data_IF_219172615110
#
_entry.id   IF_219172615110
#
_cell.length_a   1.000
_cell.length_b   1.000
_cell.length_c   1.000
_cell.angle_alpha   90.00
_cell.angle_beta   90.00
_cell.angle_gamma   90.00
#
_symmetry.space_group_name_H-M   'P 1'
#
loop_
_entity.id
_entity.type
_entity.pdbx_description
1 polymer ?
#
# COMPACT_ATOMS: atom_id res chain seq x y z
N UNK A 1 21.67 -6.98 4.17
CA UNK A 1 20.65 -7.34 4.60
C UNK A 1 19.65 -6.24 3.20
N UNK A 2 18.94 -6.77 2.67
CA UNK A 2 18.09 -6.51 1.31
C UNK A 2 16.59 -5.67 2.36
N UNK A 3 16.54 -4.26 2.12
CA UNK A 3 15.25 -4.01 2.80
C UNK A 3 14.02 -4.14 1.68
N UNK A 4 12.59 -4.98 1.96
CA UNK A 4 11.57 -5.11 1.04
C UNK A 4 10.81 -3.49 1.01
N UNK A 5 10.89 -3.64 -0.13
CA UNK A 5 10.13 -2.40 -0.81
C UNK A 5 8.29 -2.63 -0.54
N UNK A 6 7.55 -1.45 0.23
CA UNK A 6 6.74 -1.24 0.23
C UNK A 6 5.67 -1.56 -0.95
N UNK A 7 4.76 -2.04 -1.04
CA UNK A 7 3.78 -2.46 -2.40
C UNK A 7 2.98 -1.23 -1.74
N UNK A 8 2.30 -0.40 -2.65
CA UNK A 8 1.30 0.83 -2.51
C UNK A 8 0.33 0.54 -3.62
N UNK A 9 -0.96 -0.41 -2.96
CA UNK A 9 -2.34 -0.43 -3.75
C UNK A 9 -3.28 0.86 -3.78
N UNK A 10 -3.65 1.28 -5.06
CA UNK A 10 -4.49 2.23 -4.72
C UNK A 10 -5.33 2.13 -6.19
N UNK A 11 -6.73 1.31 -4.86
CA UNK A 11 -8.01 0.79 -5.22
C UNK A 11 -9.37 1.69 -4.40
N UNK A 12 -10.32 2.35 -4.99
CA UNK A 12 -11.51 2.80 -4.17
C UNK A 12 -12.48 1.50 -3.94
N UNK A 13 -12.43 0.39 -4.22
CA UNK A 13 -12.81 -0.36 -4.46
C UNK A 13 -12.69 -1.58 -3.33
N UNK A 14 -13.24 -1.92 -2.00
CA UNK A 14 -12.83 -2.94 -0.58
C UNK A 14 -12.66 -3.73 -1.35
N UNK A 15 -13.69 -4.90 -2.02
CA UNK A 15 -13.66 -6.02 -2.91
C UNK A 15 -12.45 -6.49 -3.61
N UNK A 16 -12.05 -5.22 -4.67
CA UNK A 16 -11.05 -5.38 -5.81
C UNK A 16 -9.88 -5.40 -5.14
N UNK A 17 -9.33 -4.28 -3.84
CA UNK A 17 -8.27 -4.06 -2.93
C UNK A 17 -8.41 -5.67 -2.59
N UNK A 18 -9.10 -6.19 -1.63
CA UNK A 18 -9.08 -7.74 -1.01
C UNK A 18 -8.88 -8.37 -2.03
N UNK A 19 -9.20 -9.11 -3.71
CA UNK A 19 -8.59 -9.40 -3.87
C UNK A 19 -7.03 -9.48 -4.79
N UNK A 20 -6.76 -8.15 -4.63
CA UNK A 20 -5.47 -7.68 -5.10
C UNK A 20 -4.93 -8.05 -4.42
N UNK A 21 -4.63 -7.87 -2.87
CA UNK A 21 -4.27 -8.45 -1.93
C UNK A 21 -3.62 -9.75 -1.53
N UNK A 22 -5.04 -10.56 -1.93
CA UNK A 22 -4.80 -11.92 -1.55
C UNK A 22 -3.63 -12.69 -2.85
N UNK A 23 -4.09 -11.90 -4.21
CA UNK A 23 -3.00 -12.37 -5.10
C UNK A 23 -1.66 -11.98 -5.00
N UNK A 24 -1.28 -11.21 -4.48
CA UNK A 24 -0.03 -10.61 -3.81
C UNK A 24 0.57 -11.55 -3.10
N UNK A 25 -0.65 -12.00 -1.67
CA UNK A 25 -0.12 -12.76 -0.93
C UNK A 25 0.36 -14.20 -1.69
N UNK A 26 -0.52 -14.64 -2.46
CA UNK A 26 -0.55 -16.18 -3.27
C UNK A 26 0.60 -15.80 -4.12
N UNK A 27 1.35 -15.10 -4.30
CA UNK A 27 3.01 -14.83 -5.24
C UNK A 27 3.70 -15.03 -3.95
N UNK A 28 3.57 -15.12 -2.90
CA UNK A 28 4.95 -14.98 -1.13
C UNK A 28 5.48 -13.98 -1.89
N UNK A 29 4.97 -12.81 -1.78
CA UNK A 29 5.70 -11.89 -1.41
C UNK A 29 6.03 -11.39 -0.21
N UNK A 30 6.96 -10.90 -0.14
CA UNK A 30 7.29 -10.48 1.82
C UNK A 30 7.20 -9.05 1.67
N UNK A 31 7.17 -8.42 0.52
CA UNK A 31 6.97 -6.98 0.42
C UNK A 31 5.43 -6.55 1.19
N UNK A 32 5.80 -5.61 2.51
CA UNK A 32 4.72 -4.51 3.04
C UNK A 32 3.72 -4.45 2.06
N UNK A 33 2.01 -4.43 2.20
CA UNK A 33 1.04 -3.92 1.62
C UNK A 33 1.07 -2.33 2.21
N UNK A 34 0.26 -1.57 1.68
CA UNK A 34 0.17 -0.49 2.26
C UNK A 34 -1.65 0.12 0.99
N UNK A 35 -2.96 -0.07 1.71
CA UNK A 35 -3.73 0.09 0.59
C UNK A 35 -4.09 1.16 1.08
N UNK A 36 -4.39 1.94 -0.15
CA UNK A 36 -5.32 3.63 -0.04
C UNK A 36 -6.12 3.42 -1.08
N UNK A 37 -7.38 4.26 -0.85
CA UNK A 37 -8.46 4.43 -1.47
C UNK A 37 -8.57 5.23 -2.32
N UNK A 38 -7.88 6.22 -2.75
CA UNK A 38 -7.80 6.99 -3.51
C UNK A 38 -6.40 7.94 -4.22
N UNK A 39 -6.61 9.13 -5.22
CA UNK A 39 -5.31 9.91 -5.63
C UNK A 39 -4.55 10.29 -4.22
N UNK A 40 -5.59 11.34 -3.50
CA UNK A 40 -5.59 12.40 -2.40
C UNK A 40 -4.73 10.87 -1.55
N UNK A 41 -4.97 9.96 -0.99
CA UNK A 41 -4.38 9.42 -0.31
C UNK A 41 -2.81 9.10 -0.94
N UNK A 42 -2.89 8.63 -1.97
CA UNK A 42 -1.44 8.26 -2.78
C UNK A 42 -0.40 9.39 -2.53
N UNK A 43 -0.94 10.69 -2.71
CA UNK A 43 0.06 11.49 -2.59
C UNK A 43 0.13 12.01 -0.98
N UNK A 44 -0.85 11.61 -0.20
CA UNK A 44 -0.78 11.83 1.43
C UNK A 44 0.23 11.04 1.75
N UNK A 45 0.73 9.87 1.18
CA UNK A 45 1.59 8.95 1.44
C UNK A 45 2.69 9.18 0.74
N UNK A 46 2.74 9.58 -0.26
CA UNK A 46 4.17 9.93 -0.93
C UNK A 46 4.79 11.15 -0.37
N UNK A 47 3.74 12.48 0.30
CA UNK A 47 4.38 13.24 0.70
C UNK A 47 4.97 13.43 2.48
N UNK A 48 4.05 11.76 2.74
CA UNK A 48 3.94 11.87 4.27
C UNK A 48 3.25 13.11 5.04
N UNK A 49 1.89 13.21 4.13
CA UNK A 49 1.04 14.10 4.78
C UNK A 49 -0.22 13.16 5.41
N UNK A 50 -1.73 13.98 6.34
CA UNK A 50 -2.50 13.04 7.11
C UNK A 50 -1.90 12.01 7.58
N UNK A 51 -3.24 11.06 7.49
CA UNK A 51 -2.65 10.02 7.94
C UNK A 51 -1.40 8.82 8.34
N UNK A 52 -0.45 9.85 7.17
CA UNK A 52 0.64 8.52 6.75
C UNK A 52 1.98 10.04 6.94
N UNK A 53 1.57 10.88 7.61
CA UNK A 53 2.65 11.85 8.43
C UNK A 53 3.73 11.08 9.18
N UNK A 54 3.76 10.84 9.86
CA UNK A 54 4.57 9.51 10.67
C UNK A 54 5.47 8.24 10.23
N UNK A 55 4.95 7.90 8.77
CA UNK A 55 5.56 7.21 8.08
C UNK A 55 7.33 6.80 7.99
N UNK A 56 7.58 5.69 8.50
CA UNK A 56 8.86 6.14 8.52
C UNK A 56 10.26 5.58 7.48
N UNK A 57 9.54 4.99 6.57
CA UNK A 57 9.98 4.49 5.47
C UNK A 57 10.77 5.83 4.09
#
# INVERSE_FOLDING_TARGET
MTTLRTILLAEDSPADAEMAIDALQEARLANPIVHVEDGVEVMDYLLRRGTFASREE
#
